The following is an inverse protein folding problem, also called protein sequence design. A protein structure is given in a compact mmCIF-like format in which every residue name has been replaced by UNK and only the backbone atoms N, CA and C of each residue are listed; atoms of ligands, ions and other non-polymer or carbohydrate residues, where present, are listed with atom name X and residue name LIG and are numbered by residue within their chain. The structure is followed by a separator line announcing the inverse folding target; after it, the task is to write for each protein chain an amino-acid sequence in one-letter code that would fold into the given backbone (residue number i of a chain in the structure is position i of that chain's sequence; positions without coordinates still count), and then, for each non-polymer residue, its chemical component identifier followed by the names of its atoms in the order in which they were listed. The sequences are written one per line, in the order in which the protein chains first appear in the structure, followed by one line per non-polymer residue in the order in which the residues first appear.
data_IF_931962453736
#
_entry.id   IF_931962453736
#
_cell.length_a   1.000
_cell.length_b   1.000
_cell.length_c   1.000
_cell.angle_alpha   90.00
_cell.angle_beta   90.00
_cell.angle_gamma   90.00
#
_symmetry.space_group_name_H-M   'P 1'
#
loop_
_entity.id
_entity.type
_entity.pdbx_description
1 polymer ?
#
# COMPACT_ATOMS: atom_id res chain seq x y z
N UNK A 1 22.30 -7.88 -13.82
CA UNK A 1 21.43 -6.65 -14.50
C UNK A 1 22.84 -5.40 -13.97
N UNK A 2 23.22 -4.68 -15.01
CA UNK A 2 23.71 -3.52 -14.86
C UNK A 2 23.26 -2.08 -14.35
N UNK A 3 23.77 -2.22 -12.98
CA UNK A 3 23.21 -0.80 -11.79
C UNK A 3 24.04 0.17 -12.56
N UNK A 4 23.12 1.65 -12.78
CA UNK A 4 23.56 2.85 -12.86
C UNK A 4 23.39 3.66 -11.62
N UNK A 5 24.07 4.47 -11.07
CA UNK A 5 23.98 5.27 -10.11
C UNK A 5 23.34 6.08 -10.82
N UNK A 6 21.77 6.01 -9.77
CA UNK A 6 20.67 7.32 -10.24
C UNK A 6 21.12 8.31 -10.19
N UNK A 7 20.53 9.16 -10.71
CA UNK A 7 20.45 11.04 -10.62
C UNK A 7 19.88 11.55 -9.01
N UNK A 8 19.63 10.68 -8.12
CA UNK A 8 19.42 10.77 -6.67
C UNK A 8 19.89 10.68 -5.37
N UNK A 9 19.84 11.30 -4.60
CA UNK A 9 21.01 11.09 -3.47
C UNK A 9 19.88 11.47 -2.32
N UNK A 10 19.61 10.01 -1.37
CA UNK A 10 19.12 10.24 -0.08
C UNK A 10 20.04 10.66 1.40
N UNK A 11 18.97 11.66 1.91
CA UNK A 11 19.61 11.92 3.57
C UNK A 11 18.50 11.70 4.19
N UNK A 12 19.45 10.86 5.31
CA UNK A 12 18.68 10.45 6.32
C UNK A 12 18.66 11.64 8.28
N UNK A 13 18.29 11.65 8.50
CA UNK A 13 18.39 13.23 9.79
C UNK A 13 17.90 12.67 11.37
N UNK A 14 18.33 12.42 11.94
CA UNK A 14 18.12 12.33 13.69
C UNK A 14 16.68 13.16 14.07
N UNK A 15 16.37 12.53 14.82
CA UNK A 15 15.31 13.38 15.88
C UNK A 15 15.93 14.67 16.17
N UNK A 16 17.36 15.11 16.51
CA UNK A 16 17.38 16.37 16.92
C UNK A 16 17.95 17.59 15.31
N UNK A 17 17.49 16.74 14.40
CA UNK A 17 17.82 17.17 13.24
C UNK A 17 18.82 16.89 12.33
N UNK A 18 20.11 16.26 13.11
CA UNK A 18 21.56 16.55 12.58
C UNK A 18 21.45 14.93 11.64
N UNK A 19 22.21 15.60 10.51
CA UNK A 19 22.48 14.04 9.29
C UNK A 19 22.93 12.99 10.45
N UNK A 20 22.16 12.05 9.96
CA UNK A 20 22.70 10.76 10.32
C UNK A 20 23.34 10.31 9.43
N UNK A 21 23.11 10.23 7.98
CA UNK A 21 24.03 9.45 6.65
C UNK A 21 23.51 9.96 5.54
N UNK A 22 23.93 9.91 4.74
CA UNK A 22 23.86 9.99 3.41
C UNK A 22 23.88 9.05 2.41
N UNK A 23 23.28 9.07 1.00
CA UNK A 23 23.82 7.69 0.23
C UNK A 23 23.14 7.93 -1.20
N UNK A 24 23.90 7.76 -2.40
CA UNK A 24 23.22 7.69 -3.77
C UNK A 24 22.40 6.40 -3.71
N UNK A 25 21.05 7.09 -4.51
CA UNK A 25 20.35 5.67 -4.86
C UNK A 25 21.01 5.35 -6.10
N UNK A 26 20.08 4.26 -6.23
CA UNK A 26 20.37 2.77 -7.04
C UNK A 26 19.29 2.63 -8.14
N UNK A 27 19.47 2.90 -9.19
CA UNK A 27 18.28 2.25 -10.24
C UNK A 27 18.29 0.83 -10.26
N UNK A 28 16.80 0.12 -10.24
CA UNK A 28 16.49 -1.10 -10.22
C UNK A 28 16.12 -1.17 -11.84
N UNK A 29 15.65 -2.01 -12.56
CA UNK A 29 15.50 -2.12 -13.81
C UNK A 29 15.97 -1.21 -15.22
N UNK A 30 15.92 -1.86 -16.17
CA UNK A 30 16.09 -1.02 -17.58
C UNK A 30 14.64 -0.73 -18.20
N UNK A 31 14.55 1.19 -18.47
CA UNK A 31 13.84 1.46 -19.19
C UNK A 31 13.64 1.00 -20.86
N UNK A 32 12.68 0.14 -21.01
CA UNK A 32 12.47 -0.73 -22.27
C UNK A 32 11.82 0.06 -23.06
N UNK A 33 12.12 1.01 -24.52
CA UNK A 33 11.75 1.72 -24.99
C UNK A 33 10.51 0.87 -25.57
N UNK A 34 9.45 1.73 -25.55
CA UNK A 34 7.63 1.49 -26.12
C UNK A 34 7.06 0.62 -25.29
N UNK A 35 7.45 0.61 -24.12
CA UNK A 35 6.86 -0.61 -23.14
C UNK A 35 5.99 0.70 -21.67
N UNK A 36 6.32 1.54 -21.33
CA UNK A 36 5.87 2.42 -20.52
C UNK A 36 6.20 1.46 -19.20
N UNK A 37 7.53 1.06 -18.87
CA UNK A 37 8.13 0.38 -17.58
C UNK A 37 8.18 1.47 -16.55
N UNK A 38 8.24 1.80 -15.88
CA UNK A 38 8.60 2.84 -14.38
C UNK A 38 9.88 2.04 -14.25
N UNK A 39 10.66 2.42 -14.05
CA UNK A 39 11.92 2.41 -13.15
C UNK A 39 11.90 2.37 -11.50
N UNK A 40 12.54 1.54 -11.14
CA UNK A 40 12.67 1.81 -9.59
C UNK A 40 13.65 2.36 -8.95
N UNK A 41 14.01 3.49 -8.53
CA UNK A 41 14.94 4.09 -7.56
C UNK A 41 14.67 4.05 -6.08
N UNK A 42 15.45 3.33 -5.68
CA UNK A 42 15.57 3.17 -4.26
C UNK A 42 16.89 2.99 -3.43
N UNK A 43 17.11 3.19 -1.99
CA UNK A 43 18.42 2.91 -1.66
C UNK A 43 19.15 1.43 -1.97
N UNK A 44 20.05 1.30 -1.67
CA UNK A 44 20.64 -0.36 -1.84
C UNK A 44 19.98 -0.88 -0.28
N UNK A 45 19.64 -1.61 -0.53
CA UNK A 45 19.59 -3.34 0.66
C UNK A 45 20.84 -3.22 1.26
N UNK A 46 20.16 -3.39 3.10
CA UNK A 46 21.50 -3.49 3.63
C UNK A 46 22.34 -4.30 3.55
N UNK A 47 23.73 -3.07 3.09
CA UNK A 47 25.27 -3.33 2.97
C UNK A 47 26.03 -3.17 3.66
N UNK A 48 27.85 -3.93 3.20
CA UNK A 48 28.48 -3.43 4.35
C UNK A 48 28.77 -1.46 4.08
N UNK A 49 28.36 -0.75 3.25
CA UNK A 49 28.00 0.51 2.88
C UNK A 49 27.45 1.08 4.58
N UNK A 50 26.86 0.28 5.16
CA UNK A 50 25.30 0.29 6.18
C UNK A 50 26.38 0.15 7.51
N UNK A 51 27.89 -0.48 7.86
CA UNK A 51 28.24 -0.92 8.52
C UNK A 51 28.57 0.01 9.61
N UNK A 52 28.22 0.36 11.17
CA UNK A 52 28.66 0.88 12.11
C UNK A 52 27.22 2.48 12.28
N UNK A 53 26.52 2.70 11.38
CA UNK A 53 25.48 3.43 10.61
C UNK A 53 24.20 3.21 12.13
N UNK A 54 24.18 1.87 12.34
CA UNK A 54 23.00 1.58 13.34
C UNK A 54 22.74 2.01 14.52
N UNK A 55 21.22 2.55 15.12
CA UNK A 55 21.08 3.36 16.24
C UNK A 55 20.41 2.71 17.22
N UNK A 56 20.60 2.97 18.41
CA UNK A 56 19.08 2.58 19.32
C UNK A 56 18.26 3.63 19.96
N UNK A 57 18.51 4.91 19.12
CA UNK A 57 17.14 5.67 19.29
C UNK A 57 16.54 5.94 18.71
N UNK A 58 15.54 6.45 18.89
CA UNK A 58 13.60 6.29 18.60
C UNK A 58 13.12 7.94 18.55
N UNK A 59 12.42 7.95 17.77
CA UNK A 59 11.81 9.16 18.01
C UNK A 59 11.53 9.77 16.43
N UNK A 60 11.20 11.03 16.02
CA UNK A 60 11.00 11.21 14.51
C UNK A 60 12.26 11.53 13.71
N UNK A 61 12.51 10.67 13.03
CA UNK A 61 13.70 10.62 11.83
C UNK A 61 13.25 11.64 10.56
N UNK A 62 14.01 12.40 10.14
CA UNK A 62 14.25 12.97 8.57
C UNK A 62 14.64 12.37 7.54
N UNK A 63 13.57 12.23 6.17
CA UNK A 63 14.53 11.77 4.75
C UNK A 63 14.13 12.97 4.18
N UNK A 64 15.08 13.11 3.23
CA UNK A 64 15.27 14.11 2.13
C UNK A 64 15.38 13.39 0.67
N UNK A 65 15.32 13.51 -0.23
CA UNK A 65 15.44 12.94 -1.90
C UNK A 65 15.97 14.16 -2.22
N UNK A 66 17.04 14.09 -3.18
CA UNK A 66 17.49 15.39 -3.86
C UNK A 66 18.36 14.65 -5.21
N UNK A 67 18.19 15.56 -6.39
CA UNK A 67 18.35 15.64 -7.74
C UNK A 67 19.34 15.78 -8.03
N UNK A 68 20.61 15.04 -7.97
CA UNK A 68 21.70 15.26 -7.79
C UNK A 68 22.66 16.43 -8.74
N UNK A 69 21.52 15.87 -10.06
CA UNK A 69 22.32 17.22 -11.55
C UNK A 69 21.89 18.64 -11.02
N UNK A 70 20.96 19.14 -10.70
CA UNK A 70 20.51 20.21 -10.47
C UNK A 70 19.81 20.69 -8.53
N UNK A 71 20.39 19.65 -7.88
CA UNK A 71 20.24 19.82 -6.38
C UNK A 71 18.70 20.14 -6.16
N UNK A 72 17.70 19.86 -6.77
CA UNK A 72 16.22 20.05 -6.48
C UNK A 72 15.96 18.98 -5.22
N UNK A 73 15.09 19.66 -4.39
CA UNK A 73 14.67 18.39 -3.54
C UNK A 73 13.50 17.90 -3.53
N UNK A 74 13.29 16.57 -4.80
CA UNK A 74 11.73 15.93 -4.66
C UNK A 74 11.25 14.87 -4.17
N UNK A 75 11.79 14.71 -2.88
CA UNK A 75 11.16 14.28 -1.73
C UNK A 75 11.65 15.21 -0.48
N UNK A 76 10.57 15.18 0.85
CA UNK A 76 11.24 15.65 2.16
C UNK A 76 10.19 15.09 2.88
N UNK A 77 10.51 14.26 4.06
CA UNK A 77 9.41 13.84 5.05
C UNK A 77 9.80 13.64 6.10
N UNK A 78 9.27 13.00 6.88
CA UNK A 78 9.37 12.26 8.43
C UNK A 78 8.92 11.05 8.55
N UNK A 79 9.69 9.75 9.37
CA UNK A 79 8.99 9.18 9.93
C UNK A 79 9.24 9.13 11.68
N UNK A 80 8.66 8.29 12.44
CA UNK A 80 8.51 8.41 13.36
C UNK A 80 8.97 6.64 13.99
N UNK A 81 10.10 6.29 14.48
CA UNK A 81 10.80 4.90 14.82
C UNK A 81 10.13 4.76 16.55
N UNK A 82 9.69 3.95 16.81
CA UNK A 82 9.53 3.38 18.37
C UNK A 82 10.58 1.73 18.32
N UNK A 83 9.96 1.45 19.55
CA UNK A 83 10.70 0.37 20.23
C UNK A 83 10.07 -0.49 20.94
N UNK A 84 10.12 -1.81 20.60
CA UNK A 84 9.05 -2.75 22.05
C UNK A 84 10.29 -3.61 22.49
N UNK A 85 10.04 -4.31 23.32
CA UNK A 85 10.87 -4.95 23.97
C UNK A 85 10.74 -6.77 23.36
N UNK A 86 11.52 -7.88 23.22
CA UNK A 86 12.00 -8.93 22.89
C UNK A 86 10.88 -9.83 23.47
N UNK A 87 10.25 -11.11 23.40
CA UNK A 87 9.75 -11.98 24.18
C UNK A 87 10.60 -12.24 25.38
N UNK A 88 11.66 -12.44 25.09
CA UNK A 88 12.75 -13.15 26.15
C UNK A 88 13.23 -12.00 27.05
N UNK A 89 12.42 -12.49 28.58
CA UNK A 89 12.86 -10.99 29.41
C UNK A 89 13.90 -11.63 30.38
N UNK A 90 14.36 -12.64 30.45
CA UNK A 90 15.59 -13.08 30.90
C UNK A 90 16.76 -11.99 31.53
N UNK A 91 17.99 -12.10 32.19
CA UNK A 91 18.45 -11.20 32.71
C UNK A 91 19.19 -10.57 31.51
N UNK A 92 20.17 -11.47 30.81
CA UNK A 92 20.65 -11.67 29.19
C UNK A 92 20.23 -10.71 28.16
N UNK A 93 19.23 -10.48 28.04
CA UNK A 93 17.69 -9.93 26.82
C UNK A 93 17.39 -8.50 27.64
N UNK A 94 17.53 -8.45 28.74
CA UNK A 94 16.73 -7.00 29.54
C UNK A 94 16.74 -6.15 28.79
N UNK A 95 17.88 -5.90 27.66
CA UNK A 95 17.95 -4.74 26.91
C UNK A 95 17.83 -4.52 25.56
N UNK A 96 17.07 -6.08 24.99
CA UNK A 96 16.67 -6.35 23.87
C UNK A 96 15.84 -5.83 23.54
N UNK A 97 15.86 -5.02 22.39
CA UNK A 97 15.01 -4.22 21.36
C UNK A 97 14.54 -4.78 20.41
N UNK A 98 13.16 -4.45 19.71
CA UNK A 98 13.05 -4.56 18.42
C UNK A 98 12.83 -3.05 17.65
N UNK A 99 12.94 -2.80 16.40
CA UNK A 99 12.32 -1.50 16.29
C UNK A 99 11.84 -1.44 14.94
N UNK A 100 10.50 -0.36 14.92
CA UNK A 100 9.39 -0.25 14.50
C UNK A 100 9.60 1.01 13.84
N UNK A 101 8.93 1.53 12.13
CA UNK A 101 8.22 2.65 11.74
C UNK A 101 6.91 2.42 11.92
N UNK A 102 6.64 3.69 13.01
CA UNK A 102 4.68 3.95 12.74
C UNK A 102 4.01 4.19 11.48
N UNK A 103 3.09 2.85 11.35
CA UNK A 103 2.61 2.93 9.80
C UNK A 103 0.99 3.02 9.64
N UNK A 104 0.32 3.25 11.40
CA UNK A 104 -1.09 3.79 11.66
C UNK A 104 -1.77 4.27 10.68
N UNK A 105 -0.91 5.72 9.53
CA UNK A 105 -1.58 6.22 9.40
C UNK A 105 -1.87 5.76 7.55
N UNK A 106 -1.45 4.58 7.49
CA UNK A 106 -2.11 3.73 5.76
C UNK A 106 -3.22 2.80 6.21
N UNK A 107 -3.92 2.66 7.40
CA UNK A 107 -5.29 2.54 7.81
C UNK A 107 -6.25 2.57 7.17
N UNK A 108 -6.71 3.80 7.40
CA UNK A 108 -8.37 4.41 6.51
C UNK A 108 -7.64 5.01 5.65
N UNK A 109 -6.50 4.14 4.11
CA UNK A 109 -5.82 4.73 3.08
C UNK A 109 -6.18 2.99 2.52
N UNK A 110 -6.73 3.01 1.36
CA UNK A 110 -7.09 2.20 0.18
C UNK A 110 -6.99 2.49 -1.14
N UNK A 111 -6.87 1.35 -1.93
CA UNK A 111 -6.39 1.47 -3.26
C UNK A 111 -7.50 0.87 -3.94
N UNK A 112 -7.59 1.12 -4.94
CA UNK A 112 -9.02 0.32 -6.12
C UNK A 112 -7.86 0.36 -7.30
N UNK A 113 -7.51 -0.46 -7.95
CA UNK A 113 -6.76 -0.60 -9.14
C UNK A 113 -7.41 -1.99 -10.12
N UNK A 114 -6.71 -1.79 -11.66
CA UNK A 114 -7.12 -3.15 -12.11
C UNK A 114 -5.55 -4.10 -12.22
N UNK A 115 -5.43 -5.15 -12.02
CA UNK A 115 -4.75 -5.95 -12.29
C UNK A 115 -4.67 -7.08 -13.79
N UNK A 116 -3.69 -5.81 -13.92
CA UNK A 116 -3.36 -6.54 -15.78
C UNK A 116 -2.48 -7.93 -16.13
N UNK A 117 -1.52 -8.79 -14.85
CA UNK A 117 -1.08 -9.73 -14.68
C UNK A 117 -1.97 -11.27 -15.01
N UNK A 118 -3.67 -10.74 -14.49
CA UNK A 118 -4.36 -12.13 -15.05
C UNK A 118 -4.48 -12.25 -16.05
N UNK A 119 -4.95 -11.19 -16.96
CA UNK A 119 -5.29 -10.79 -18.29
C UNK A 119 -5.22 -9.25 -18.85
N UNK A 120 -4.94 -8.84 -20.00
CA UNK A 120 -4.61 -8.15 -20.81
C UNK A 120 -5.95 -7.18 -20.76
N UNK A 121 -6.86 -8.09 -21.36
CA UNK A 121 -7.88 -7.81 -22.16
C UNK A 121 -9.13 -7.61 -21.43
N UNK A 122 -9.03 -8.72 -20.34
CA UNK A 122 -10.05 -8.50 -19.10
C UNK A 122 -9.75 -8.28 -17.43
N UNK A 123 -8.61 -7.59 -17.11
CA UNK A 123 -7.81 -7.57 -15.70
C UNK A 123 -9.12 -7.15 -14.60
N UNK A 124 -9.01 -7.90 -13.19
CA UNK A 124 -9.65 -8.16 -12.33
C UNK A 124 -9.63 -6.24 -11.73
N UNK A 125 -10.84 -5.83 -11.36
CA UNK A 125 -10.99 -5.14 -10.35
C UNK A 125 -9.76 -5.60 -9.04
N UNK A 126 -8.83 -4.93 -8.35
CA UNK A 126 -8.19 -5.29 -6.62
C UNK A 126 -8.42 -3.92 -6.34
N UNK A 127 -8.81 -4.34 -4.89
CA UNK A 127 -9.12 -3.21 -3.99
C UNK A 127 -7.87 -3.77 -2.63
N UNK A 128 -7.32 -2.53 -2.54
CA UNK A 128 -5.96 -2.95 -1.36
C UNK A 128 -6.83 -2.40 -0.09
N UNK A 129 -6.13 -3.19 1.18
CA UNK A 129 -6.54 -1.91 2.33
C UNK A 129 -5.56 -2.84 3.13
N UNK A 130 -5.58 -1.45 4.00
CA UNK A 130 -4.33 -2.33 4.98
C UNK A 130 -5.06 -2.70 6.78
N UNK A 131 -4.49 -3.46 7.44
CA UNK A 131 -4.63 -3.86 8.59
C UNK A 131 -3.33 -4.00 9.49
N UNK A 132 -3.50 -3.70 10.70
CA UNK A 132 -2.27 -4.06 11.44
C UNK A 132 -2.67 -5.42 12.63
N UNK A 133 -1.68 -6.27 12.70
CA UNK A 133 -1.62 -7.55 13.02
C UNK A 133 -1.12 -8.53 12.52
N UNK A 134 -0.49 -9.85 12.92
CA UNK A 134 -0.21 -11.23 12.71
C UNK A 134 -1.84 -11.70 11.92
N UNK A 135 -2.36 -11.39 11.02
CA UNK A 135 -3.37 -11.66 10.37
C UNK A 135 -3.55 -12.36 9.40
N UNK A 136 -4.49 -13.57 9.18
CA UNK A 136 -4.34 -14.60 8.41
C UNK A 136 -5.02 -14.37 6.81
N UNK A 137 -4.97 -14.14 5.58
CA UNK A 137 -5.49 -14.13 4.63
C UNK A 137 -6.78 -15.10 4.50
N UNK A 138 -6.36 -16.62 4.47
CA UNK A 138 -7.42 -17.47 4.92
C UNK A 138 -8.92 -17.25 5.41
N UNK A 139 -8.97 -16.16 6.95
CA UNK A 139 -9.75 -15.61 7.74
C UNK A 139 -10.19 -14.30 6.77
N UNK A 140 -10.41 -13.65 5.80
CA UNK A 140 -10.71 -12.85 5.36
C UNK A 140 -11.77 -13.16 4.43
N UNK A 141 -12.99 -12.56 4.07
CA UNK A 141 -14.14 -12.70 3.51
C UNK A 141 -13.71 -11.07 2.69
N UNK A 142 -14.06 -10.61 1.16
CA UNK A 142 -14.56 -9.33 0.67
C UNK A 142 -15.48 -9.86 -0.36
N UNK A 143 -16.42 -8.93 -0.04
CA UNK A 143 -17.83 -8.99 -0.80
C UNK A 143 -17.88 -7.59 -1.64
N UNK A 144 -18.85 -7.80 -2.56
CA UNK A 144 -18.97 -6.37 -3.51
C UNK A 144 -20.25 -6.31 -4.05
N UNK A 145 -20.78 -5.05 -3.19
CA UNK A 145 -22.32 -4.93 -3.44
C UNK A 145 -22.25 -3.83 -4.42
N UNK A 146 -23.80 -3.53 -5.09
CA UNK A 146 -23.85 -2.28 -6.15
C UNK A 146 -25.00 -2.29 -5.87
N UNK A 147 -25.77 -1.20 -5.72
CA UNK A 147 -27.07 -0.89 -5.32
C UNK A 147 -28.06 -1.12 -4.43
N UNK A 148 -26.59 -1.40 -3.06
CA UNK A 148 -27.05 -1.90 -2.27
C UNK A 148 -27.47 -4.39 -2.22
N UNK A 149 -27.07 -4.39 -3.02
CA UNK A 149 -27.38 -5.99 -3.21
C UNK A 149 -26.08 -6.29 -3.63
N UNK A 150 -25.76 -7.51 -2.96
CA UNK A 150 -24.63 -8.21 -2.89
C UNK A 150 -24.47 -9.14 -4.72
N UNK A 151 -23.38 -8.67 -5.34
CA UNK A 151 -23.21 -8.80 -6.75
C UNK A 151 -22.02 -10.31 -6.67
N UNK A 152 -20.83 -10.00 -5.84
CA UNK A 152 -20.20 -11.29 -6.06
C UNK A 152 -19.28 -11.24 -4.71
N UNK A 153 -18.55 -12.18 -3.87
CA UNK A 153 -17.37 -12.84 -2.75
C UNK A 153 -16.23 -13.27 -3.64
N UNK A 154 -15.38 -13.08 -2.60
CA UNK A 154 -13.95 -13.36 -2.82
C UNK A 154 -14.38 -15.41 -2.40
N UNK A 155 -15.32 -15.54 -1.73
CA UNK A 155 -15.34 -17.25 -1.96
C UNK A 155 -15.95 -17.69 -3.05
N UNK A 156 -16.30 -17.10 -3.81
CA UNK A 156 -16.91 -17.70 -5.49
C UNK A 156 -15.95 -17.54 -6.21
N UNK A 157 -14.54 -17.91 -5.43
CA UNK A 157 -13.29 -17.92 -6.72
C UNK A 157 -12.29 -17.08 -6.73
N UNK A 158 -13.09 -15.97 -6.03
CA UNK A 158 -11.83 -14.80 -5.85
C UNK A 158 -10.55 -14.88 -5.22
N UNK A 159 -9.60 -14.03 -4.95
CA UNK A 159 -8.45 -14.56 -4.37
C UNK A 159 -8.13 -13.07 -2.88
N UNK A 160 -7.57 -13.49 -2.12
CA UNK A 160 -7.03 -12.88 -1.18
C UNK A 160 -6.09 -12.92 -0.77
N UNK A 161 -4.76 -12.07 -1.32
CA UNK A 161 -3.47 -12.07 -0.71
C UNK A 161 -3.02 -11.17 -0.10
N UNK A 162 -1.60 -11.21 0.92
CA UNK A 162 -0.66 -10.33 1.10
C UNK A 162 -0.06 -9.64 0.11
N UNK A 163 0.16 -8.51 -0.34
CA UNK A 163 0.86 -7.74 -1.31
C UNK A 163 2.01 -6.88 -0.46
N UNK A 164 2.04 -6.39 0.34
CA UNK A 164 2.60 -5.33 0.83
C UNK A 164 2.79 -5.87 2.70
N UNK A 165 3.85 -5.79 3.00
CA UNK A 165 4.24 -6.09 4.77
C UNK A 165 5.35 -5.19 4.93
N UNK A 166 4.96 -4.73 6.61
CA UNK A 166 5.78 -3.13 6.95
C UNK A 166 5.90 -4.00 8.71
N UNK A 167 6.96 -4.52 8.77
CA UNK A 167 7.59 -4.86 10.45
C UNK A 167 8.62 -4.99 10.34
N UNK A 168 8.88 -5.32 11.92
CA UNK A 168 10.57 -5.18 12.58
C UNK A 168 11.32 -6.59 11.66
N UNK A 169 12.69 -6.09 11.97
CA UNK A 169 13.74 -7.76 11.52
C UNK A 169 12.94 -8.88 12.02
N UNK A 170 12.12 -8.83 13.29
CA UNK A 170 12.00 -10.00 13.64
C UNK A 170 9.82 -10.05 13.75
N UNK A 171 9.40 -11.27 13.36
CA UNK A 171 8.06 -10.99 13.57
C UNK A 171 8.20 -11.62 15.37
N UNK A 172 8.22 -10.57 15.85
CA UNK A 172 7.58 -10.85 17.24
C UNK A 172 6.44 -9.50 17.50
N UNK A 173 5.31 -9.96 18.39
CA UNK A 173 4.68 -8.85 18.65
C UNK A 173 3.31 -8.73 17.52
N UNK A 174 3.25 -9.53 16.44
CA UNK A 174 2.62 -9.32 15.38
C UNK A 174 1.43 -8.61 15.68
N UNK A 175 0.57 -8.30 16.71
CA UNK A 175 -0.48 -8.03 16.89
C UNK A 175 -0.33 -6.10 16.76
N UNK A 176 1.14 -5.60 17.55
CA UNK A 176 0.84 -4.44 17.64
C UNK A 176 1.80 -3.20 16.82
N UNK A 177 3.02 -4.16 16.01
CA UNK A 177 3.93 -3.62 15.08
C UNK A 177 4.00 -4.24 13.70
N UNK A 178 3.08 -4.60 13.68
CA UNK A 178 3.09 -5.20 12.23
C UNK A 178 1.75 -4.46 10.78
N UNK A 179 2.00 -4.25 10.05
CA UNK A 179 1.12 -3.93 8.77
C UNK A 179 1.34 -4.64 7.77
N UNK A 180 0.04 -4.65 7.27
CA UNK A 180 -0.07 -5.56 6.00
C UNK A 180 -1.12 -5.11 5.43
N UNK A 181 -0.72 -4.87 4.06
CA UNK A 181 -1.97 -4.92 2.92
C UNK A 181 -1.73 -5.89 2.26
N UNK A 182 -3.86 -5.84 2.22
CA UNK A 182 -4.31 -6.94 1.33
C UNK A 182 -5.37 -6.65 0.42
N UNK A 183 -4.84 -7.26 -0.78
CA UNK A 183 -5.37 -6.96 -1.98
C UNK A 183 -6.78 -8.45 -2.13
N UNK A 184 -7.35 -7.65 -2.47
CA UNK A 184 -8.85 -8.57 -2.93
C UNK A 184 -9.11 -8.39 -3.94
N UNK A 185 -9.78 -9.93 -4.85
CA UNK A 185 -9.98 -10.07 -6.05
C UNK A 185 -11.58 -10.62 -5.87
N UNK A 186 -12.20 -9.97 -7.35
CA UNK A 186 -13.36 -11.06 -7.74
C UNK A 186 -13.16 -11.32 -8.99
N UNK A 187 -13.65 -13.34 -9.16
CA UNK A 187 -13.13 -13.75 -10.49
C UNK A 187 -14.28 -13.36 -11.45
N UNK A 188 -15.24 -13.31 -11.18
CA UNK A 188 -16.74 -12.93 -12.01
C UNK A 188 -16.54 -11.41 -11.83
N UNK A 189 -15.93 -10.49 -11.84
CA UNK A 189 -15.69 -8.94 -11.52
C UNK A 189 -14.80 -8.61 -12.55
N UNK A 190 -14.76 -7.95 -13.65
CA UNK A 190 -13.56 -7.56 -14.97
C UNK A 190 -13.78 -6.22 -15.49
N UNK A 191 -13.26 -5.54 -15.69
CA UNK A 191 -12.95 -4.18 -16.76
C UNK A 191 -13.38 -4.83 -18.59
N UNK A 192 -13.95 -3.84 -18.99
CA UNK A 192 -14.33 -4.05 -20.44
C UNK A 192 -12.41 -3.80 -20.85
N UNK A 193 -11.92 -4.49 -20.97
CA UNK A 193 -10.83 -3.96 -22.08
C UNK A 193 -10.37 -4.12 -23.87
N UNK A 194 -11.55 -5.03 -24.52
CA UNK A 194 -11.53 -5.32 -25.66
C UNK A 194 -12.90 -4.23 -26.64
N UNK A 195 -12.34 -3.61 -27.41
CA UNK A 195 -13.08 -3.17 -28.77
C UNK A 195 -13.89 -3.75 -29.36
N UNK A 196 -12.94 -5.44 -29.52
CA UNK A 196 -13.91 -5.84 -30.98
C UNK A 196 -14.56 -6.84 -30.45
N UNK A 197 -14.91 -7.37 -29.42
CA UNK A 197 -16.12 -7.94 -29.09
C UNK A 197 -16.09 -9.64 -28.96
N UNK A 198 -14.79 -10.03 -29.35
CA UNK A 198 -14.45 -11.71 -29.59
C UNK A 198 -14.22 -12.18 -28.44
N UNK A 199 -14.15 -11.16 -26.97
CA UNK A 199 -14.27 -12.41 -25.74
C UNK A 199 -15.74 -11.95 -25.50
N UNK A 200 -16.42 -11.95 -25.36
CA UNK A 200 -17.85 -12.01 -25.30
C UNK A 200 -17.92 -13.49 -24.93
N UNK A 201 -17.87 -14.20 -26.03
CA UNK A 201 -18.20 -15.29 -25.84
C UNK A 201 -17.03 -16.50 -24.88
N UNK A 202 -16.10 -15.98 -24.52
CA UNK A 202 -14.96 -16.60 -23.86
C UNK A 202 -15.06 -16.24 -21.90
N UNK A 203 -15.81 -15.23 -21.80
CA UNK A 203 -16.51 -14.96 -20.21
C UNK A 203 -17.86 -14.60 -20.11
N UNK A 204 -18.62 -15.31 -21.03
CA UNK A 204 -20.24 -15.78 -21.28
C UNK A 204 -20.64 -16.15 -19.54
N UNK A 205 -19.76 -16.18 -18.28
CA UNK A 205 -20.37 -16.06 -16.88
C UNK A 205 -19.78 -15.07 -16.17
N UNK A 206 -19.29 -13.98 -16.41
CA UNK A 206 -18.34 -13.29 -15.91
C UNK A 206 -19.42 -12.07 -16.08
N UNK A 207 -18.87 -10.97 -14.86
CA UNK A 207 -20.13 -10.00 -14.60
C UNK A 207 -19.10 -8.60 -15.23
N UNK A 208 -19.49 -7.73 -16.18
CA UNK A 208 -18.63 -7.36 -16.86
C UNK A 208 -18.98 -5.55 -16.56
N UNK A 209 -18.04 -4.98 -15.68
CA UNK A 209 -17.97 -3.59 -15.29
C UNK A 209 -18.92 -2.63 -15.69
N UNK A 210 -19.08 -2.59 -16.99
CA UNK A 210 -19.98 -1.70 -17.79
C UNK A 210 -21.13 -1.70 -17.90
N UNK A 211 -21.78 -3.16 -17.53
CA UNK A 211 -23.25 -3.59 -17.36
C UNK A 211 -23.84 -2.92 -15.81
N UNK A 212 -23.12 -2.66 -15.19
CA UNK A 212 -23.49 -2.12 -13.95
C UNK A 212 -22.63 -0.78 -13.81
N UNK A 213 -23.12 0.30 -14.48
CA UNK A 213 -21.79 1.38 -13.99
C UNK A 213 -22.71 2.09 -12.67
N UNK A 214 -21.92 3.25 -12.13
CA UNK A 214 -22.40 3.52 -10.83
C UNK A 214 -21.08 3.40 -9.63
N UNK A 215 -21.86 3.39 -8.47
CA UNK A 215 -21.13 3.43 -6.90
C UNK A 215 -21.37 1.66 -6.72
N UNK A 216 -20.33 1.29 -6.00
CA UNK A 216 -19.50 0.14 -5.98
C UNK A 216 -19.35 0.03 -4.11
N UNK A 217 -19.81 -0.78 -2.97
CA UNK A 217 -19.16 -0.56 -1.72
C UNK A 217 -18.66 -2.09 -1.59
N UNK A 218 -17.11 -1.89 -1.28
CA UNK A 218 -16.31 -3.66 -0.90
C UNK A 218 -16.96 -3.47 0.56
N UNK A 219 -17.10 -4.20 1.25
CA UNK A 219 -16.87 -4.90 2.58
C UNK A 219 -16.11 -6.24 2.86
N UNK A 220 -15.42 -5.80 3.72
CA UNK A 220 -13.88 -6.93 4.32
C UNK A 220 -14.55 -7.45 5.59
N UNK A 221 -14.95 -8.77 5.93
CA UNK A 221 -15.02 -9.73 7.20
C UNK A 221 -13.87 -10.52 7.60
N UNK A 222 -13.38 -10.46 8.63
CA UNK A 222 -12.21 -11.33 9.36
C UNK A 222 -12.78 -12.04 10.45
N UNK A 223 -12.95 -13.58 9.85
CA UNK A 223 -14.00 -14.92 10.88
C UNK A 223 -15.19 -14.44 11.23
N UNK A 224 -15.78 -13.94 9.82
CA UNK A 224 -17.10 -13.43 9.83
C UNK A 224 -17.97 -12.19 10.22
N UNK A 225 -16.82 -11.33 10.86
CA UNK A 225 -17.08 -10.43 11.77
C UNK A 225 -16.62 -9.47 10.24
N UNK A 226 -17.58 -7.88 9.99
CA UNK A 226 -17.15 -6.97 9.44
C UNK A 226 -16.16 -6.08 9.91
N UNK A 227 -15.12 -6.05 8.94
CA UNK A 227 -13.81 -4.92 10.13
C UNK A 227 -12.77 -4.00 8.77
N UNK A 228 -13.87 -3.72 7.72
CA UNK A 228 -13.54 -2.59 6.86
C UNK A 228 -14.76 -2.12 5.85
N UNK A 229 -14.54 -1.21 5.36
CA UNK A 229 -15.56 -1.22 4.56
C UNK A 229 -14.65 0.07 3.31
N UNK A 230 -15.15 -0.06 2.12
CA UNK A 230 -14.85 1.38 0.98
C UNK A 230 -15.71 1.47 -0.23
N UNK A 231 -15.74 2.08 -0.43
CA UNK A 231 -16.18 2.71 -1.70
C UNK A 231 -15.28 2.93 -2.87
N UNK A 232 -16.36 2.93 -4.36
CA UNK A 232 -15.30 2.98 -5.78
C UNK A 232 -17.04 3.24 -6.84
N UNK A 233 -16.16 3.92 -7.76
CA UNK A 233 -16.79 4.13 -8.62
C UNK A 233 -16.64 3.77 -9.69
N UNK A 234 -17.44 2.97 -10.98
CA UNK A 234 -17.35 2.82 -11.96
C UNK A 234 -18.33 3.46 -13.31
N UNK A 235 -17.16 4.02 -14.59
CA UNK A 235 -18.08 4.63 -15.09
C UNK A 235 -18.84 4.25 -16.47
N UNK A 236 -19.61 4.51 -16.81
CA UNK A 236 -20.29 4.38 -17.71
C UNK A 236 -19.63 3.03 -19.26
N UNK A 237 -18.35 3.72 -19.46
CA UNK A 237 -17.32 2.59 -20.13
C UNK A 237 -16.55 1.55 -19.59
N UNK A 238 -16.87 1.26 -18.11
CA UNK A 238 -16.51 0.19 -17.39
C UNK A 238 -15.16 0.18 -16.63
N UNK A 239 -14.73 1.53 -16.82
CA UNK A 239 -13.72 1.91 -16.18
C UNK A 239 -13.62 2.28 -14.77
N UNK A 240 -12.41 2.37 -14.39
CA UNK A 240 -12.07 2.92 -12.78
C UNK A 240 -12.60 4.71 -12.83
N UNK A 241 -13.33 5.31 -11.89
CA UNK A 241 -13.37 6.69 -11.88
C UNK A 241 -12.51 7.37 -11.27
N UNK A 242 -11.94 8.18 -11.73
CA UNK A 242 -10.87 9.14 -10.78
C UNK A 242 -11.48 9.52 -9.82
N UNK A 243 -10.96 9.68 -9.00
CA UNK A 243 -11.63 11.22 -7.67
C UNK A 243 -10.72 12.29 -7.43
N UNK A 244 -9.81 12.24 -8.61
CA UNK A 244 -8.82 13.25 -8.15
C UNK A 244 -7.92 13.19 -7.01
N UNK A 245 -7.82 12.30 -6.12
CA UNK A 245 -7.15 12.47 -5.09
C UNK A 245 -5.70 11.80 -5.71
N UNK A 246 -5.31 10.83 -6.09
CA UNK A 246 -4.10 10.13 -6.87
C UNK A 246 -3.46 11.73 -7.35
N UNK A 247 -4.62 11.88 -8.44
CA UNK A 247 -3.91 13.18 -9.56
C UNK A 247 -3.30 14.45 -8.60
N UNK A 248 -4.06 14.30 -7.75
CA UNK A 248 -3.52 16.15 -7.04
C UNK A 248 -2.51 15.86 -5.83
N UNK A 249 -2.57 14.22 -5.57
CA UNK A 249 -0.47 14.19 -4.49
C UNK A 249 0.02 13.76 -5.76
N UNK A 250 -0.10 13.53 -7.05
CA UNK A 250 0.91 13.31 -7.67
C UNK A 250 1.54 11.93 -8.09
N UNK A 251 0.46 11.00 -7.45
CA UNK A 251 0.87 9.71 -7.61
C UNK A 251 0.91 9.10 -8.96
N UNK A 252 1.95 8.12 -9.31
CA UNK A 252 2.62 8.20 -10.32
C UNK A 252 1.72 6.83 -11.06
N UNK A 253 1.11 6.43 -10.26
CA UNK A 253 0.14 4.68 -10.30
C UNK A 253 -1.12 5.13 -10.88
N UNK A 254 -1.77 3.85 -11.28
CA UNK A 254 -3.00 4.20 -12.34
C UNK A 254 -3.82 3.77 -10.93
N UNK A 255 -3.70 3.76 -10.17
CA UNK A 255 -4.72 3.37 -8.71
C UNK A 255 -5.32 4.81 -7.92
N UNK A 256 -7.21 4.53 -7.98
CA UNK A 256 -7.88 5.11 -7.32
C UNK A 256 -7.20 5.14 -5.73
N UNK A 257 -7.17 6.18 -5.38
CA UNK A 257 -7.28 5.93 -3.78
C UNK A 257 -8.67 6.39 -2.94
N UNK A 258 -8.86 5.38 -2.18
CA UNK A 258 -10.54 5.57 -1.72
C UNK A 258 -10.30 5.38 -0.10
N UNK A 259 -10.97 6.12 0.30
CA UNK A 259 -11.24 6.27 2.04
C UNK A 259 -11.60 4.73 2.95
N UNK A 260 -11.19 4.21 3.37
CA UNK A 260 -11.21 3.10 4.50
C UNK A 260 -11.56 3.52 5.64
N UNK A 261 -13.13 2.46 5.85
CA UNK A 261 -13.95 3.10 7.01
C UNK A 261 -13.50 1.54 7.77
N UNK A 262 -12.91 1.85 9.27
CA UNK A 262 -12.86 1.01 10.07
C UNK A 262 -13.52 0.56 10.73
N UNK A 263 -14.23 -0.74 10.60
CA UNK A 263 -15.08 -1.38 11.87
C UNK A 263 -14.56 -2.21 12.73
N UNK A 264 -15.70 -1.61 14.33
CA UNK A 264 -15.24 -2.96 15.47
C UNK A 264 -13.57 -2.40 15.41
N UNK A 265 -13.11 -3.60 16.49
CA UNK A 265 -11.93 -3.43 17.03
C UNK A 265 -10.82 -4.42 17.03
N UNK A 266 -10.88 -5.17 15.91
CA UNK A 266 -9.81 -6.02 15.15
C UNK A 266 -8.46 -5.34 15.30
N UNK A 267 -8.56 -4.39 14.99
CA UNK A 267 -6.87 -3.68 15.15
C UNK A 267 -6.72 -2.69 15.65
N UNK A 268 -5.90 -2.21 16.73
CA UNK A 268 -5.72 -1.35 17.23
C UNK A 268 -4.63 -0.22 16.87
N UNK A 269 -5.55 1.11 16.28
CA UNK A 269 -4.39 2.13 15.38
C UNK A 269 -4.96 3.55 15.98
N UNK A 270 -3.79 4.41 15.50
CA UNK A 270 -4.19 5.78 15.72
C UNK A 270 -4.89 6.65 14.74
N UNK A 271 -6.09 6.98 15.12
CA UNK A 271 -7.33 7.64 14.38
C UNK A 271 -6.46 8.86 13.57
N UNK A 272 -5.76 9.69 14.43
CA UNK A 272 -5.56 11.54 14.17
C UNK A 272 -4.02 10.86 12.88
N UNK A 273 -3.60 10.13 12.99
CA UNK A 273 -2.02 9.69 12.17
C UNK A 273 -2.33 9.89 10.91
N UNK A 274 -3.05 9.88 10.06
CA UNK A 274 -3.33 9.91 8.69
C UNK A 274 -3.45 11.42 8.25
N UNK A 275 -3.54 12.68 9.37
CA UNK A 275 -3.73 13.61 8.94
C UNK A 275 -2.07 14.51 9.29
N UNK A 276 -0.86 13.75 9.70
CA UNK A 276 0.21 14.11 9.99
C UNK A 276 1.20 13.63 9.70
N UNK A 277 1.23 12.28 9.86
CA UNK A 277 2.28 11.27 9.08
C UNK A 277 1.97 10.66 7.95
N UNK A 278 0.82 10.66 7.60
CA UNK A 278 0.68 10.17 6.13
C UNK A 278 1.78 10.13 4.83
N UNK A 279 2.61 9.53 4.39
CA UNK A 279 3.52 9.61 3.56
C UNK A 279 4.48 10.15 3.94
N UNK A 280 4.68 9.92 4.66
CA UNK A 280 6.15 10.82 5.67
C UNK A 280 5.96 11.88 5.87
N UNK A 281 4.25 12.38 6.63
CA UNK A 281 4.19 14.28 6.72
C UNK A 281 4.12 14.84 5.59
N UNK A 282 3.69 14.07 4.66
CA UNK A 282 3.15 14.55 3.06
C UNK A 282 1.50 14.15 3.26
N UNK A 283 0.44 14.17 4.15
CA UNK A 283 -0.46 14.03 3.76
C UNK A 283 -1.30 14.55 2.82
N UNK A 284 -2.52 13.31 2.25
CA UNK A 284 -3.08 13.32 1.21
C UNK A 284 -4.11 14.70 0.81
N UNK A 285 -3.69 15.48 0.06
CA UNK A 285 -4.73 16.41 -0.38
C UNK A 285 -5.92 16.21 -0.66
N UNK A 286 -7.24 16.47 -0.28
CA UNK A 286 -8.27 16.09 -1.22
C UNK A 286 -8.45 15.03 -0.50
N UNK A 287 -8.24 13.97 0.19
CA UNK A 287 -8.20 13.02 1.45
C UNK A 287 -9.48 13.20 2.58
N UNK A 288 -10.20 12.62 2.94
CA UNK A 288 -10.75 12.53 4.17
C UNK A 288 -11.13 11.05 4.59
N UNK A 289 -10.56 10.88 5.72
CA UNK A 289 -10.72 9.48 6.85
C UNK A 289 -12.23 9.63 6.96
N UNK A 290 -12.85 8.13 6.80
CA UNK A 290 -14.08 8.34 7.19
C UNK A 290 -14.46 8.37 8.77
#
# INVERSE_FOLDING_TARGET
LKETKARYAVEYFKPDGSLWYGEPMEQIGTPISGNNWSVLIESERASEKHQGKSTTATGTYGVKITNTRNNETVFQGKFKVGKFKTADTSPAYKNDYNFFVEQDWNIPIGFVWLNYAFSATAPRVCVSMWFKGGLSGKEFEARLYHNGQEIDSTDNGGLIGSDERRFSTIMENETTHHWLRYDMSWANFVAPTDPEGEQQARFDKKRIMQERPGEYTVKVFYKGAQVREAKFSVGPDGMLVDNGIAKQNNFADDKVIVPVKIIGALDKWNAAMWMTDAFYGNPLSGFSAP
#
